data_IF_038043786482
#
_entry.id   IF_038043786482
#
_cell.length_a   1.000
_cell.length_b   1.000
_cell.length_c   1.000
_cell.angle_alpha   90.00
_cell.angle_beta   90.00
_cell.angle_gamma   90.00
#
_symmetry.space_group_name_H-M   'P 1'
#
loop_
_entity.id
_entity.type
_entity.pdbx_description
1 polymer ?
#
# COMPACT_ATOMS: atom_id res chain seq x y z
N UNK A 1 4.46 14.15 5.81
CA UNK A 1 3.42 12.69 6.52
C UNK A 1 2.68 12.25 5.77
N UNK A 2 3.40 11.44 4.93
CA UNK A 2 2.98 10.36 4.17
C UNK A 2 3.42 8.98 4.11
N UNK A 3 4.68 9.09 4.67
CA UNK A 3 5.21 7.34 4.91
C UNK A 3 4.58 6.20 5.90
N UNK A 4 3.82 6.97 6.61
CA UNK A 4 2.96 6.34 8.01
C UNK A 4 1.74 6.30 7.24
N UNK A 5 1.29 6.66 6.11
CA UNK A 5 -0.06 6.69 5.51
C UNK A 5 0.12 5.18 4.56
N UNK A 6 1.23 5.21 3.87
CA UNK A 6 1.96 4.46 2.94
C UNK A 6 2.40 3.48 3.86
N UNK A 7 2.90 2.76 4.83
CA UNK A 7 3.28 1.88 5.61
C UNK A 7 1.73 1.25 6.14
N UNK A 8 1.21 1.81 6.66
CA UNK A 8 -0.67 1.46 7.38
C UNK A 8 -0.93 0.49 5.72
N UNK A 9 -1.34 1.48 4.47
CA UNK A 9 -2.15 0.81 3.33
C UNK A 9 -0.67 -0.57 2.62
N UNK A 10 -0.05 -0.44 2.61
CA UNK A 10 0.90 -1.73 2.33
C UNK A 10 0.55 -2.51 2.94
N UNK A 11 0.89 -2.60 4.78
CA UNK A 11 0.79 -3.72 5.75
C UNK A 11 -0.61 -4.29 5.54
N UNK A 12 -1.72 -3.59 5.06
CA UNK A 12 -2.98 -3.90 4.66
C UNK A 12 -3.44 -4.67 3.47
N UNK A 13 -2.61 -4.28 2.61
CA UNK A 13 -2.43 -5.30 1.53
C UNK A 13 -1.44 -6.22 1.28
N UNK A 14 -0.48 -6.30 2.38
CA UNK A 14 0.36 -7.54 2.64
C UNK A 14 -0.82 -8.21 3.22
N UNK A 15 -1.38 -7.72 4.19
CA UNK A 15 -2.26 -8.82 5.35
C UNK A 15 -3.52 -9.11 4.02
N UNK A 16 -4.01 -9.19 3.16
CA UNK A 16 -5.37 -9.29 2.40
C UNK A 16 -4.51 -10.89 1.76
N UNK A 17 -5.85 -11.83 2.17
CA UNK A 17 -5.39 -13.54 1.25
C UNK A 17 -4.73 -13.27 0.21
N UNK A 18 -3.69 -14.42 0.12
CA UNK A 18 -2.64 -14.39 -0.92
C UNK A 18 -3.45 -14.38 -2.34
N UNK A 19 -3.56 -13.60 -3.17
CA UNK A 19 -4.42 -13.57 -4.63
C UNK A 19 -5.63 -12.64 -4.71
N UNK A 20 -6.29 -11.81 -3.23
CA UNK A 20 -7.53 -11.78 -3.17
C UNK A 20 -6.62 -9.59 -3.86
N UNK A 21 -7.41 -9.21 -4.62
CA UNK A 21 -6.91 -7.95 -5.43
C UNK A 21 -8.34 -7.11 -4.11
N UNK A 22 -7.31 -6.19 -4.05
CA UNK A 22 -7.85 -5.31 -3.07
C UNK A 22 -8.37 -3.98 -3.56
N UNK A 23 -9.80 -3.35 -3.34
CA UNK A 23 -10.06 -2.14 -4.20
C UNK A 23 -9.57 -0.97 -2.99
N UNK A 24 -9.06 0.07 -3.55
CA UNK A 24 -8.45 1.71 -3.05
C UNK A 24 -9.63 2.25 -1.90
N UNK A 25 -10.73 1.76 -2.08
CA UNK A 25 -11.75 2.09 -0.83
C UNK A 25 -11.68 1.11 -0.32
N UNK A 26 -11.62 -0.25 -0.06
CA UNK A 26 -11.12 -1.20 0.60
C UNK A 26 -10.02 -0.96 1.45
N UNK A 27 -8.97 -0.99 0.99
CA UNK A 27 -7.77 -0.12 1.53
C UNK A 27 -8.14 0.83 2.81
N UNK A 28 -8.73 2.25 1.94
CA UNK A 28 -9.24 2.91 3.03
C UNK A 28 -9.90 2.57 4.27
N UNK A 29 -11.07 1.93 4.15
CA UNK A 29 -11.90 1.75 5.00
C UNK A 29 -11.40 0.65 6.22
N UNK A 30 -10.11 -0.33 5.74
CA UNK A 30 -9.66 -1.07 6.46
C UNK A 30 -8.52 -0.15 7.32
N UNK A 31 -7.81 0.85 7.01
CA UNK A 31 -6.90 1.88 7.49
C UNK A 31 -7.46 2.70 8.44
N UNK A 32 -8.67 3.07 8.18
CA UNK A 32 -9.73 4.10 9.48
C UNK A 32 -10.06 2.96 10.21
N UNK A 33 -10.41 1.66 10.00
CA UNK A 33 -11.18 1.20 10.83
C UNK A 33 -10.20 0.76 12.23
N UNK A 34 -8.92 0.41 11.57
CA UNK A 34 -7.92 0.18 12.25
C UNK A 34 -7.15 1.22 13.38
N UNK A 35 -7.28 2.23 12.62
CA UNK A 35 -6.62 3.60 13.26
C UNK A 35 -7.92 3.94 14.40
N UNK A 36 -8.73 3.88 14.24
CA UNK A 36 -10.10 3.72 15.20
C UNK A 36 -9.63 2.93 16.32
N UNK A 37 -10.15 1.44 15.76
CA UNK A 37 -9.92 0.28 16.84
C UNK A 37 -8.82 0.73 17.69
N UNK A 38 -7.62 0.62 17.20
CA UNK A 38 -6.36 0.89 17.92
C UNK A 38 -6.14 2.03 18.83
N UNK A 39 -6.42 3.19 18.34
CA UNK A 39 -6.16 4.38 18.61
C UNK A 39 -7.33 5.10 18.95
N UNK A 40 -8.64 5.11 18.78
CA UNK A 40 -9.67 5.80 19.19
C UNK A 40 -9.23 7.00 18.38
N UNK A 41 -9.14 7.21 17.08
CA UNK A 41 -8.69 8.37 16.30
C UNK A 41 -9.55 7.75 14.91
N UNK A 42 -10.60 8.90 14.79
CA UNK A 42 -11.44 8.73 13.56
C UNK A 42 -10.47 10.10 12.45
N UNK A 43 -10.15 9.33 11.51
CA UNK A 43 -9.18 9.96 10.43
C UNK A 43 -9.80 9.86 8.95
N UNK A 44 -9.79 10.92 8.14
CA UNK A 44 -9.57 10.79 6.71
C UNK A 44 -8.34 9.96 5.93
N UNK A 45 -8.20 8.72 5.97
CA UNK A 45 -7.69 8.37 5.03
C UNK A 45 -7.03 8.68 3.54
N UNK A 46 -5.89 9.22 3.19
CA UNK A 46 -5.15 9.88 1.84
C UNK A 46 -4.97 9.12 1.24
N UNK A 47 -5.45 7.89 0.95
CA UNK A 47 -5.24 6.66 0.67
C UNK A 47 -4.44 6.91 -1.28
N UNK A 48 -5.48 7.74 -1.99
CA UNK A 48 -4.69 7.81 -3.09
C UNK A 48 -3.08 8.21 -3.10
N UNK A 49 -2.77 9.52 -2.61
CA UNK A 49 -1.15 9.47 -1.77
C UNK A 49 -0.43 8.74 -1.60
N UNK A 50 -1.31 7.85 -0.38
CA UNK A 50 -0.35 6.68 -0.19
C UNK A 50 -0.06 5.39 -1.34
N UNK A 51 -0.83 4.78 -1.60
CA UNK A 51 -0.87 4.33 -3.01
C UNK A 51 0.01 5.06 -4.24
N UNK A 52 -0.37 5.97 -4.83
CA UNK A 52 0.74 6.74 -5.38
C UNK A 52 2.41 6.24 -5.15
N UNK A 53 2.62 6.75 -3.62
CA UNK A 53 4.07 6.20 -3.19
C UNK A 53 3.91 5.33 -3.26
N UNK A 54 2.77 3.79 -2.85
CA UNK A 54 3.83 2.89 -2.89
C UNK A 54 4.03 2.27 -4.41
N UNK A 55 3.13 2.63 -5.43
CA UNK A 55 3.12 2.42 -6.83
C UNK A 55 4.78 2.68 -7.03
N UNK A 56 5.29 3.67 -6.98
CA UNK A 56 6.14 4.59 -7.41
C UNK A 56 7.64 3.96 -6.82
N UNK A 57 7.31 3.53 -5.17
CA UNK A 57 8.18 2.76 -4.88
C UNK A 57 8.12 1.37 -5.30
N UNK A 58 7.50 1.03 -5.54
CA UNK A 58 7.56 -0.64 -5.98
C UNK A 58 7.41 -1.22 -5.03
N UNK A 59 6.76 -0.47 -4.39
CA UNK A 59 6.14 -1.81 -3.37
C UNK A 59 4.78 -2.59 -3.51
N UNK A 60 3.94 -2.07 -4.25
CA UNK A 60 2.29 -2.08 -5.10
C UNK A 60 2.57 -2.67 -6.40
N UNK A 61 1.45 -3.02 -6.71
CA UNK A 61 0.90 -2.97 -8.35
C UNK A 61 -0.22 -3.27 -8.43
N UNK A 62 -1.02 -2.03 -9.52
CA UNK A 62 -2.00 -2.39 -9.54
C UNK A 62 -2.35 -3.51 -10.82
N UNK A 63 -3.75 -4.18 -10.84
CA UNK A 63 -3.80 -4.86 -11.74
C UNK A 63 -5.64 -4.86 -12.49
N UNK A 64 -5.81 -5.73 -13.20
CA UNK A 64 -7.35 -5.87 -13.48
C UNK A 64 -7.65 -7.31 -13.79
N UNK A 65 -8.39 -7.34 -13.25
CA UNK A 65 -9.43 -8.37 -12.93
C UNK A 65 -10.80 -7.95 -13.07
N UNK A 66 -11.25 -8.77 -14.17
CA UNK A 66 -12.55 -8.98 -14.34
C UNK A 66 -13.25 -7.06 -14.57
N UNK A 67 -12.36 -6.29 -15.52
CA UNK A 67 -12.75 -4.76 -15.49
C UNK A 67 -12.61 -3.98 -14.30
N UNK A 68 -12.05 -4.59 -13.50
CA UNK A 68 -11.65 -4.10 -11.92
C UNK A 68 -10.62 -3.77 -11.39
N UNK A 69 -10.16 -2.21 -11.47
CA UNK A 69 -8.60 -1.78 -11.06
C UNK A 69 -8.71 -2.10 -9.53
N UNK A 70 -7.80 -3.17 -9.38
CA UNK A 70 -7.37 -3.05 -7.79
C UNK A 70 -5.63 -3.18 -7.87
N UNK A 71 -5.56 -3.77 -6.42
CA UNK A 71 -4.02 -3.59 -5.88
C UNK A 71 -3.60 -4.31 -5.73
N UNK A 72 -2.41 -5.20 -5.60
CA UNK A 72 -1.34 -6.40 -5.08
C UNK A 72 -0.16 -5.72 -4.24
N UNK A 73 0.00 -6.50 -2.73
CA UNK A 73 1.45 -5.92 -2.55
C UNK A 73 2.34 -6.92 -3.54
N UNK A 74 3.78 -5.73 -3.23
CA UNK A 74 5.15 -6.82 -3.80
C UNK A 74 5.15 -7.12 -2.57
N UNK A 75 5.69 -8.71 -2.52
CA UNK A 75 6.21 -8.93 -0.90
C UNK A 75 7.52 -8.70 -0.58
N UNK A 76 7.70 -8.11 1.29
CA UNK A 76 8.84 -7.69 1.86
C UNK A 76 9.99 -8.25 0.89
N UNK A 77 10.82 -9.69 0.53
CA UNK A 77 11.82 -9.62 0.12
C UNK A 77 11.88 -9.19 -0.81
N UNK A 78 10.63 -9.17 -2.28
CA UNK A 78 11.47 -8.48 -2.96
C UNK A 78 11.01 -6.72 -3.00
N UNK A 79 9.83 -6.22 -2.44
CA UNK A 79 10.13 -4.95 -1.87
C UNK A 79 11.73 -4.38 -1.43
N UNK A 80 12.07 -5.01 -0.58
CA UNK A 80 13.69 -4.48 0.14
C UNK A 80 14.36 -4.51 -1.41
N UNK A 81 14.13 -5.59 -2.25
CA UNK A 81 15.49 -5.17 -3.25
C UNK A 81 15.17 -4.19 -4.09
N UNK A 82 13.83 -3.65 -4.57
CA UNK A 82 13.47 -3.03 -5.06
C UNK A 82 14.02 -1.47 -4.77
N UNK A 83 13.50 -1.19 -3.47
CA UNK A 83 14.05 -0.03 -2.45
C UNK A 83 15.90 -0.04 -2.84
N UNK A 84 16.58 -1.11 -2.78
CA UNK A 84 18.09 -0.90 -2.36
C UNK A 84 18.78 -1.10 -3.51
N UNK A 85 18.11 -1.30 -5.28
CA UNK A 85 18.41 -0.72 -6.30
C UNK A 85 17.98 0.40 -6.72
N UNK A 86 16.85 0.99 -6.87
CA UNK A 86 16.59 2.46 -6.66
C UNK A 86 17.26 3.23 -5.63
N UNK A 87 17.84 3.04 -4.44
CA UNK A 87 18.68 3.71 -3.83
C UNK A 87 20.08 3.95 -4.51
N UNK A 88 20.81 2.45 -4.77
CA UNK A 88 21.96 2.17 -5.44
C UNK A 88 21.85 3.54 -6.68
N UNK A 89 20.43 3.27 -7.68
CA UNK A 89 20.59 3.89 -8.49
C UNK A 89 20.56 5.86 -8.38
N UNK A 90 20.63 6.31 -7.11
CA UNK A 90 20.34 7.77 -6.66
C UNK A 90 21.79 8.08 -6.38
N UNK A 91 22.39 7.37 -6.13
CA UNK A 91 24.16 7.39 -5.21
C UNK A 91 25.00 7.39 -6.77
N UNK A 92 24.64 7.26 -7.50
CA UNK A 92 25.35 7.31 -9.20
C UNK A 92 24.95 8.37 -9.95
#
# INVERSE_FOLDING_TARGET
MQYKEAILAYAVLLKAEKGQVTSRQSVREICERFMYEMFKVKVEMPVDKALSTLLRLNLATETCIDGRLGLLAIPCPKAYQNLKERWNGLLS
#
